data_IF_022689390661
#
_entry.id   IF_022689390661
#
_cell.length_a   1.000
_cell.length_b   1.000
_cell.length_c   1.000
_cell.angle_alpha   90.00
_cell.angle_beta   90.00
_cell.angle_gamma   90.00
#
_symmetry.space_group_name_H-M   'P 1'
#
loop_
_entity.id
_entity.type
_entity.pdbx_description
1 polymer ?
#
# COMPACT_ATOMS: atom_id res chain seq x y z
N UNK A 1 58.65 16.50 14.95
CA UNK A 1 57.75 17.18 14.66
C UNK A 1 57.38 16.93 13.23
N UNK A 2 56.37 16.07 12.76
CA UNK A 2 55.79 16.02 11.08
C UNK A 2 54.53 15.87 11.71
N UNK A 3 53.38 16.74 11.01
CA UNK A 3 51.97 16.52 10.69
C UNK A 3 51.84 15.72 9.70
N UNK A 4 50.98 14.80 9.85
CA UNK A 4 50.43 13.92 9.18
C UNK A 4 49.28 14.13 8.54
N UNK A 5 49.20 14.40 6.99
CA UNK A 5 48.28 15.47 6.23
C UNK A 5 47.43 14.48 5.58
N UNK A 6 46.70 13.11 5.52
CA UNK A 6 45.14 12.91 5.64
C UNK A 6 45.05 11.87 3.93
N UNK A 7 45.96 11.97 3.16
CA UNK A 7 45.27 12.11 1.94
C UNK A 7 46.07 10.57 1.51
N UNK A 8 46.05 9.79 1.73
CA UNK A 8 46.47 8.21 0.91
C UNK A 8 45.72 6.90 1.13
N UNK A 9 45.25 6.80 -0.11
CA UNK A 9 44.13 5.31 -0.25
C UNK A 9 43.19 5.05 -1.20
N UNK A 10 43.51 5.57 -2.39
CA UNK A 10 42.38 4.96 -3.51
C UNK A 10 43.35 6.00 -4.65
N UNK A 11 44.19 4.94 -5.35
CA UNK A 11 44.74 4.89 -6.35
C UNK A 11 44.85 3.68 -7.23
N UNK A 12 44.66 3.29 -8.10
CA UNK A 12 44.21 2.10 -8.52
C UNK A 12 42.89 1.81 -9.58
N UNK A 13 41.87 2.39 -10.68
CA UNK A 13 41.13 2.17 -11.85
C UNK A 13 40.49 2.87 -12.11
N UNK A 14 40.39 4.07 -12.13
CA UNK A 14 39.71 5.51 -12.95
C UNK A 14 41.01 5.89 -13.93
N UNK A 15 41.33 4.95 -14.98
CA UNK A 15 41.85 6.05 -15.77
C UNK A 15 41.08 5.43 -17.18
N UNK A 16 41.10 6.08 -18.16
CA UNK A 16 40.49 6.22 -19.40
C UNK A 16 38.93 5.86 -19.62
N UNK A 17 38.56 7.30 -19.36
CA UNK A 17 37.44 7.43 -20.55
C UNK A 17 37.23 8.89 -20.91
N UNK A 18 38.41 9.26 -22.13
CA UNK A 18 38.20 10.32 -22.42
C UNK A 18 36.51 10.60 -23.25
N UNK A 19 36.00 11.66 -22.26
CA UNK A 19 34.84 11.93 -23.03
C UNK A 19 35.30 13.51 -23.80
N UNK A 20 35.75 12.84 -25.92
CA UNK A 20 35.50 13.70 -26.41
C UNK A 20 34.61 13.98 -26.60
N UNK A 21 33.68 15.59 -26.70
CA UNK A 21 32.46 15.97 -27.20
C UNK A 21 31.08 16.33 -25.87
N UNK A 22 31.10 17.39 -25.99
CA UNK A 22 30.14 17.74 -25.19
C UNK A 22 28.79 17.57 -25.59
N UNK A 23 27.99 16.47 -25.58
CA UNK A 23 26.56 16.20 -25.48
C UNK A 23 25.80 17.01 -24.99
N UNK A 24 25.74 18.27 -25.42
CA UNK A 24 24.52 19.02 -24.47
C UNK A 24 23.24 18.72 -24.82
N UNK A 25 22.94 16.90 -23.94
CA UNK A 25 21.48 16.42 -23.74
C UNK A 25 20.93 17.20 -22.59
N UNK A 26 19.53 17.88 -22.80
CA UNK A 26 19.29 18.68 -22.09
C UNK A 26 18.94 17.91 -20.98
N UNK A 27 19.35 18.38 -19.94
CA UNK A 27 19.25 16.84 -18.33
C UNK A 27 17.75 17.22 -17.97
N UNK A 28 17.03 16.84 -18.68
CA UNK A 28 15.61 16.44 -17.96
C UNK A 28 15.74 15.03 -17.07
N UNK A 29 15.86 15.80 -15.53
CA UNK A 29 16.47 14.92 -14.79
C UNK A 29 15.71 13.76 -14.31
N UNK A 30 16.14 12.94 -14.71
CA UNK A 30 15.93 11.77 -14.78
C UNK A 30 16.15 10.59 -13.20
N UNK A 31 15.85 11.62 -12.06
CA UNK A 31 16.01 10.73 -10.70
C UNK A 31 15.98 9.69 -10.65
N UNK A 32 16.91 8.57 -10.54
CA UNK A 32 17.18 7.04 -10.56
C UNK A 32 17.03 6.74 -8.97
N UNK A 33 16.45 7.85 -8.35
CA UNK A 33 16.24 7.46 -6.72
C UNK A 33 15.06 7.56 -6.31
N UNK A 34 13.74 7.91 -7.48
CA UNK A 34 12.21 8.14 -7.25
C UNK A 34 11.68 6.98 -7.28
N UNK A 35 11.71 5.73 -5.86
CA UNK A 35 11.31 4.86 -5.76
C UNK A 35 9.76 5.45 -5.45
N UNK A 36 8.34 5.14 -6.39
CA UNK A 36 7.09 5.38 -6.55
C UNK A 36 7.10 5.14 -4.75
N UNK A 37 6.41 6.80 -4.18
CA UNK A 37 6.11 6.46 -2.65
C UNK A 37 4.84 5.30 -2.91
N UNK A 38 4.81 4.44 -2.62
CA UNK A 38 3.66 3.47 -2.40
C UNK A 38 2.60 4.50 -1.34
N UNK A 39 1.24 4.28 -1.86
CA UNK A 39 0.41 5.11 -0.86
C UNK A 39 -0.04 4.03 0.22
N UNK A 40 -0.21 4.85 1.22
CA UNK A 40 0.32 4.11 2.52
C UNK A 40 1.39 3.47 2.97
N UNK A 41 2.49 3.61 2.45
CA UNK A 41 3.84 3.28 2.94
C UNK A 41 4.42 4.53 3.70
N UNK A 42 3.82 4.59 5.07
CA UNK A 42 4.51 5.89 5.91
C UNK A 42 6.04 5.56 6.65
N UNK A 43 5.86 4.82 6.60
CA UNK A 43 7.41 4.42 7.22
C UNK A 43 8.40 4.85 5.69
N UNK A 44 8.32 4.65 4.24
CA UNK A 44 8.90 4.68 3.43
C UNK A 44 9.69 3.59 2.82
N UNK A 45 9.33 2.18 3.38
CA UNK A 45 10.39 1.11 3.35
C UNK A 45 9.88 0.21 1.60
N UNK A 46 8.49 1.03 0.90
CA UNK A 46 8.53 0.17 0.14
C UNK A 46 7.84 -0.44 0.13
N UNK A 47 7.19 -1.00 1.49
CA UNK A 47 6.32 -2.54 1.48
C UNK A 47 5.13 -1.70 2.28
N UNK A 48 3.69 -2.49 2.24
CA UNK A 48 2.63 -2.34 2.87
C UNK A 48 2.77 -3.09 3.86
N UNK A 49 3.04 -2.97 5.43
CA UNK A 49 3.62 -4.24 6.25
C UNK A 49 2.60 -3.38 7.88
N UNK A 50 2.84 -4.35 8.26
CA UNK A 50 1.82 -3.91 10.07
C UNK A 50 2.14 -2.63 10.95
N UNK A 51 3.80 -2.41 10.07
CA UNK A 51 3.97 -1.10 10.67
C UNK A 51 3.11 0.10 9.96
N UNK A 52 3.30 0.34 9.06
CA UNK A 52 2.03 1.38 8.52
C UNK A 52 1.24 1.59 8.92
N UNK A 53 0.03 0.40 9.28
CA UNK A 53 -1.46 0.63 9.61
C UNK A 53 -0.95 0.65 10.96
N UNK A 54 -0.16 0.51 11.99
CA UNK A 54 0.33 0.89 13.57
C UNK A 54 0.75 1.92 13.15
N UNK A 55 1.23 2.64 12.44
CA UNK A 55 1.43 4.40 12.34
C UNK A 55 0.53 4.69 12.01
N UNK A 56 -0.47 4.67 11.63
CA UNK A 56 -2.10 4.98 10.72
C UNK A 56 -2.58 5.01 12.17
N UNK A 57 -2.89 4.11 13.39
CA UNK A 57 -3.41 4.28 14.44
C UNK A 57 -3.23 5.33 15.06
N UNK A 58 -1.68 5.41 15.24
CA UNK A 58 -1.28 6.45 16.24
C UNK A 58 -1.43 7.84 15.70
N UNK A 59 -1.37 7.95 14.53
CA UNK A 59 -1.87 8.69 14.08
C UNK A 59 -3.50 9.39 14.35
N UNK A 60 -4.03 8.54 14.04
CA UNK A 60 -5.61 8.64 14.08
C UNK A 60 -5.69 9.37 15.56
N UNK A 61 -4.91 8.46 16.76
CA UNK A 61 -4.99 8.57 17.89
C UNK A 61 -4.96 10.28 18.44
N UNK A 62 -3.73 10.74 17.20
CA UNK A 62 -3.13 12.03 17.77
C UNK A 62 -3.88 13.13 18.13
N UNK A 63 -3.85 13.90 18.98
CA UNK A 63 -4.39 15.69 19.33
C UNK A 63 -4.32 16.42 17.99
N UNK A 64 -3.30 16.15 16.81
CA UNK A 64 -2.85 16.94 16.22
C UNK A 64 -2.49 16.11 14.37
N UNK A 65 -3.80 15.29 13.82
CA UNK A 65 -2.71 14.52 13.06
C UNK A 65 -2.04 14.83 11.73
N UNK A 66 -1.13 14.13 11.54
CA UNK A 66 -0.81 14.85 9.98
C UNK A 66 -1.60 14.03 8.67
N UNK A 67 -1.66 15.39 8.42
CA UNK A 67 -3.04 15.02 6.98
C UNK A 67 -2.45 14.31 6.18
N UNK A 68 -0.84 14.20 5.97
CA UNK A 68 -0.66 13.01 5.41
C UNK A 68 -0.97 11.75 4.88
N UNK A 69 -1.77 11.23 6.33
CA UNK A 69 -2.31 10.04 6.60
C UNK A 69 -3.42 9.67 6.35
N UNK A 70 -4.53 11.22 5.75
CA UNK A 70 -5.56 10.96 5.21
C UNK A 70 -5.42 10.22 3.61
N UNK A 71 -6.09 9.01 4.18
CA UNK A 71 -6.10 8.58 2.11
C UNK A 71 -7.08 8.84 1.42
N UNK A 72 -8.87 8.58 2.46
CA UNK A 72 -9.34 9.11 1.68
C UNK A 72 -9.60 10.32 1.03
N UNK A 73 -9.03 11.67 1.57
CA UNK A 73 -8.83 13.16 1.34
C UNK A 73 -10.10 13.44 1.80
N UNK A 74 -10.52 13.07 2.93
CA UNK A 74 -12.03 13.96 3.70
C UNK A 74 -11.03 15.36 4.89
N UNK A 75 -9.84 14.98 4.89
CA UNK A 75 -9.71 16.15 5.82
C UNK A 75 -9.24 15.78 7.58
N UNK A 76 -9.77 14.66 7.52
CA UNK A 76 -9.71 13.84 8.66
C UNK A 76 -8.51 12.33 8.55
N UNK A 77 -7.91 12.39 9.91
CA UNK A 77 -7.23 10.79 9.77
C UNK A 77 -8.07 9.76 10.94
N UNK A 78 -8.40 8.67 10.30
CA UNK A 78 -9.53 8.38 11.12
C UNK A 78 -9.76 6.65 10.64
N UNK A 79 -10.43 6.32 10.85
CA UNK A 79 -10.72 4.46 10.86
C UNK A 79 -12.07 4.29 9.54
N UNK A 80 -11.48 5.31 8.40
CA UNK A 80 -12.38 5.42 7.50
C UNK A 80 -10.53 5.24 6.71
N UNK A 81 -10.13 6.00 7.13
CA UNK A 81 -8.42 5.57 6.17
C UNK A 81 -8.16 4.87 6.20
N UNK A 82 -8.02 3.99 7.61
CA UNK A 82 -7.53 2.18 7.68
C UNK A 82 -8.39 1.41 6.92
N UNK A 83 -9.80 1.73 6.80
CA UNK A 83 -10.47 0.84 5.72
C UNK A 83 -10.01 1.25 4.46
N UNK A 84 -9.57 2.24 3.70
CA UNK A 84 -8.93 2.30 2.66
C UNK A 84 -7.49 1.70 2.41
N UNK A 85 -6.56 1.96 3.91
CA UNK A 85 -5.13 1.14 3.79
C UNK A 85 -5.66 -0.59 3.65
N UNK A 86 -6.44 -0.98 4.29
CA UNK A 86 -7.15 -2.33 4.17
C UNK A 86 -7.37 -2.49 2.98
N UNK A 87 -8.83 -2.34 2.59
CA UNK A 87 -9.09 -2.52 1.40
C UNK A 87 -8.88 -2.54 0.32
N UNK A 88 -8.33 -1.32 0.16
CA UNK A 88 -7.94 -0.66 -1.54
C UNK A 88 -6.74 -0.86 -1.72
N UNK A 89 -5.99 -0.23 -0.58
CA UNK A 89 -4.47 -0.45 -0.89
C UNK A 89 -3.36 -1.61 -0.40
N UNK A 90 -3.59 -2.20 0.56
CA UNK A 90 -3.28 -3.50 0.75
C UNK A 90 -4.33 -4.88 -0.05
N UNK A 91 -5.40 -4.40 0.10
CA UNK A 91 -6.00 -5.40 -0.49
C UNK A 91 -6.51 -6.62 -0.06
N UNK A 92 -6.16 -6.56 1.18
CA UNK A 92 -6.84 -7.69 2.59
C UNK A 92 -8.27 -7.46 3.29
N UNK A 93 -8.08 -7.77 4.26
CA UNK A 93 -9.22 -7.99 5.33
C UNK A 93 -9.13 -7.39 6.85
N UNK A 94 -10.46 -6.69 7.25
CA UNK A 94 -10.18 -6.08 8.73
C UNK A 94 -9.95 -8.03 9.75
N UNK A 95 -8.75 -8.22 10.24
CA UNK A 95 -8.52 -9.40 10.78
C UNK A 95 -7.38 -10.08 10.39
N UNK A 96 -7.20 -9.77 8.91
CA UNK A 96 -6.01 -10.38 8.45
C UNK A 96 -4.39 -9.86 9.19
N UNK A 97 -4.37 -10.78 10.30
CA UNK A 97 -3.72 -10.06 11.49
C UNK A 97 -1.62 -10.74 10.94
N UNK A 98 -1.61 -11.37 10.10
CA UNK A 98 0.26 -11.66 9.24
C UNK A 98 -0.13 -10.59 8.18
N UNK A 99 -0.98 -10.23 7.59
CA UNK A 99 -1.32 -9.67 6.18
C UNK A 99 -0.92 -10.37 4.89
N UNK A 100 -1.61 -11.73 5.00
CA UNK A 100 -1.42 -12.72 3.87
C UNK A 100 -2.15 -12.93 2.67
N UNK A 101 -3.22 -11.65 2.99
CA UNK A 101 -4.12 -11.74 1.97
C UNK A 101 -5.82 -12.33 2.43
N UNK A 102 -5.48 -13.00 3.83
CA UNK A 102 -7.12 -13.77 3.53
C UNK A 102 -7.21 -13.53 5.14
N UNK A 103 -8.62 -13.48 6.14
CA UNK A 103 -8.58 -13.85 7.38
C UNK A 103 -9.68 -14.94 7.34
N UNK A 104 -8.66 -15.60 8.43
CA UNK A 104 -8.89 -17.20 8.59
C UNK A 104 -8.66 -17.39 10.18
N UNK A 105 -8.44 -18.69 10.31
CA UNK A 105 -8.08 -19.41 12.12
C UNK A 105 -6.44 -19.36 12.33
N UNK A 106 -5.57 -18.86 11.28
CA UNK A 106 -4.11 -18.54 11.56
C UNK A 106 -3.93 -17.08 12.23
N UNK A 107 -4.78 -16.11 11.29
CA UNK A 107 -5.05 -14.67 12.12
C UNK A 107 -4.95 -15.00 13.66
N UNK A 108 -6.37 -16.05 14.07
CA UNK A 108 -6.59 -16.09 15.37
C UNK A 108 -5.50 -16.43 16.36
N UNK A 109 -4.72 -17.83 15.68
CA UNK A 109 -3.58 -18.57 16.38
C UNK A 109 -2.65 -16.99 16.78
N UNK A 110 -2.50 -16.43 15.15
CA UNK A 110 -1.22 -15.34 15.71
C UNK A 110 -1.63 -14.03 17.01
N UNK A 111 -2.52 -13.54 16.66
CA UNK A 111 -3.01 -12.75 17.69
C UNK A 111 -3.56 -13.10 19.33
N UNK A 112 -4.02 -14.43 19.06
CA UNK A 112 -4.31 -14.94 20.54
C UNK A 112 -2.56 -15.81 21.67
N UNK A 113 -1.72 -16.10 20.67
CA UNK A 113 -0.10 -16.42 20.97
C UNK A 113 0.14 -14.91 22.00
N UNK A 114 -0.17 -14.26 21.74
CA UNK A 114 0.29 -12.67 22.13
C UNK A 114 0.12 -12.03 23.41
N UNK A 115 -1.33 -12.97 23.98
CA UNK A 115 -1.77 -12.98 25.05
C UNK A 115 -2.08 -10.86 25.59
N UNK A 116 -2.52 -10.41 24.33
CA UNK A 116 -3.29 -8.78 24.85
C UNK A 116 -4.42 -9.15 25.03
N UNK A 117 -5.54 -10.41 24.38
CA UNK A 117 -6.70 -10.35 24.23
C UNK A 117 -7.33 -10.24 26.10
N UNK A 118 -7.85 -8.75 25.60
CA UNK A 118 -8.84 -7.98 26.99
C UNK A 118 -7.54 -8.18 28.63
N UNK A 119 -6.67 -8.13 28.25
CA UNK A 119 -5.31 -8.03 29.11
C UNK A 119 -5.53 -6.97 30.24
N UNK A 120 -6.23 -5.52 29.93
CA UNK A 120 -6.22 -4.56 31.00
C UNK A 120 -5.19 -3.85 31.20
N UNK A 121 -4.05 -3.97 30.03
CA UNK A 121 -3.15 -2.82 29.85
C UNK A 121 -3.61 -2.05 28.51
N UNK A 122 -4.12 -0.22 28.71
CA UNK A 122 -4.31 0.26 27.48
C UNK A 122 -3.70 0.74 26.52
N UNK A 123 -3.23 0.43 25.37
CA UNK A 123 -2.59 1.42 24.32
C UNK A 123 -1.22 0.15 23.94
N UNK A 124 -1.52 -0.88 24.35
CA UNK A 124 -0.34 -2.56 23.94
C UNK A 124 -0.44 -2.94 23.10
N UNK A 125 -1.87 -2.77 22.04
CA UNK A 125 -1.79 -3.96 20.82
C UNK A 125 -1.45 -3.19 19.36
N UNK A 126 -0.74 -3.77 19.20
CA UNK A 126 -0.42 -3.26 17.08
C UNK A 126 -1.28 -3.92 16.43
N UNK A 127 -1.47 -4.12 15.26
CA UNK A 127 -1.99 -4.93 14.06
C UNK A 127 -2.09 -6.47 14.26
N UNK A 128 -0.58 -6.44 14.37
CA UNK A 128 -0.56 -8.13 14.03
C UNK A 128 -0.83 -8.66 15.66
N UNK A 129 -0.91 -8.18 16.48
CA UNK A 129 -1.36 -8.51 17.73
C UNK A 129 -2.73 -8.32 18.19
N UNK A 130 -3.40 -7.44 17.71
CA UNK A 130 -5.31 -8.09 17.98
C UNK A 130 -5.84 -6.07 17.49
N UNK A 131 -5.14 -5.12 17.60
CA UNK A 131 -5.67 -3.70 17.09
C UNK A 131 -6.36 -3.78 15.97
N UNK A 132 -7.47 -4.42 15.52
CA UNK A 132 -7.89 -4.22 14.34
C UNK A 132 -8.93 -3.35 13.82
N UNK A 133 -9.22 -2.68 15.14
CA UNK A 133 -10.26 -1.21 15.48
C UNK A 133 -9.33 0.07 14.90
N UNK A 134 -7.94 -0.34 15.42
CA UNK A 134 -7.14 1.33 15.45
C UNK A 134 -7.14 1.79 17.17
N UNK A 135 -8.00 1.19 17.94
CA UNK A 135 -7.78 2.04 19.13
C UNK A 135 -6.17 1.23 20.19
N UNK A 136 -5.41 1.01 19.67
CA UNK A 136 -4.55 0.43 20.46
C UNK A 136 -4.89 -1.20 21.47
N UNK A 137 -5.82 -1.39 21.45
CA UNK A 137 -6.37 -2.54 22.47
C UNK A 137 -6.22 -3.59 21.81
N UNK A 138 -6.26 -4.86 22.61
CA UNK A 138 -6.88 -6.44 21.68
C UNK A 138 -8.22 -6.78 22.32
N UNK A 139 -9.29 -6.39 22.41
CA UNK A 139 -10.42 -6.82 22.50
C UNK A 139 -11.46 -7.01 22.04
N UNK A 140 -12.67 -7.43 22.25
CA UNK A 140 -14.14 -7.50 21.97
C UNK A 140 -14.27 -6.16 20.44
N UNK A 141 -13.98 -5.78 20.81
CA UNK A 141 -14.48 -4.37 19.50
C UNK A 141 -13.57 -4.46 18.23
N UNK A 142 -12.44 -5.07 18.40
CA UNK A 142 -11.85 -6.35 17.06
C UNK A 142 -12.46 -7.17 16.70
N UNK A 143 -13.27 -8.11 16.89
CA UNK A 143 -14.06 -8.73 16.82
C UNK A 143 -15.26 -8.28 15.86
N UNK A 144 -15.69 -7.17 16.75
CA UNK A 144 -17.03 -6.52 15.82
C UNK A 144 -16.14 -5.74 14.66
N UNK A 145 -15.22 -5.37 14.35
CA UNK A 145 -14.61 -4.74 13.09
C UNK A 145 -14.21 -6.03 12.34
N UNK A 146 -13.97 -6.94 12.71
CA UNK A 146 -13.24 -7.77 11.16
C UNK A 146 -14.47 -8.39 11.40
N UNK A 147 -15.62 -9.16 12.02
CA UNK A 147 -16.96 -9.58 11.80
C UNK A 147 -17.49 -8.99 10.73
N UNK A 148 -17.91 -7.40 10.83
CA UNK A 148 -18.65 -6.43 10.41
C UNK A 148 -17.72 -6.37 8.90
N UNK A 149 -16.45 -6.60 8.34
CA UNK A 149 -15.88 -6.39 7.13
C UNK A 149 -16.46 -7.91 6.36
N UNK A 150 -16.38 -8.67 7.37
CA UNK A 150 -17.27 -9.96 6.75
C UNK A 150 -16.19 -11.05 5.87
N UNK A 151 -14.79 -10.82 5.56
CA UNK A 151 -14.03 -11.59 5.30
C UNK A 151 -14.10 -13.05 5.42
N UNK A 152 -14.42 -13.99 7.12
CA UNK A 152 -14.25 -14.62 7.46
C UNK A 152 -13.80 -15.91 6.52
N UNK A 153 -13.22 -16.56 5.98
CA UNK A 153 -12.67 -17.99 5.61
C UNK A 153 -13.02 -17.45 4.54
N UNK A 154 -13.21 -16.27 3.53
CA UNK A 154 -13.56 -16.58 2.26
C UNK A 154 -12.47 -15.92 1.41
N UNK A 155 -11.24 -16.06 2.02
CA UNK A 155 -9.93 -16.09 1.29
C UNK A 155 -9.35 -14.65 0.52
N UNK A 156 -8.45 -14.61 -0.05
CA UNK A 156 -8.23 -13.39 -0.70
C UNK A 156 -8.84 -12.23 -1.51
N UNK A 157 -9.12 -11.36 -1.39
CA UNK A 157 -10.16 -10.53 -2.47
C UNK A 157 -9.78 -10.66 -3.52
N UNK A 158 -10.98 -10.50 -4.49
CA UNK A 158 -10.67 -11.09 -5.81
C UNK A 158 -9.29 -9.55 -6.79
N UNK A 159 -8.80 -10.00 -7.70
CA UNK A 159 -8.24 -9.03 -8.61
C UNK A 159 -8.74 -7.83 -8.98
N UNK A 160 -8.56 -6.26 -8.66
CA UNK A 160 -9.04 -5.48 -9.31
C UNK A 160 -9.56 -5.93 -11.06
N UNK A 161 -10.60 -5.73 -11.29
CA UNK A 161 -11.16 -5.99 -13.01
C UNK A 161 -10.88 -4.46 -13.33
N UNK A 162 -9.78 -3.93 -13.77
CA UNK A 162 -10.17 -2.83 -14.47
C UNK A 162 -10.95 -3.10 -15.66
N UNK A 163 -12.29 -2.45 -15.60
CA UNK A 163 -12.93 -2.64 -17.34
C UNK A 163 -12.04 -2.31 -18.20
N UNK A 164 -11.71 -3.26 -18.88
CA UNK A 164 -10.98 -3.32 -20.50
C UNK A 164 -11.92 -2.64 -21.43
N UNK A 165 -12.03 -1.55 -21.77
CA UNK A 165 -13.01 -1.34 -23.09
C UNK A 165 -13.26 -2.45 -24.18
N UNK A 166 -14.89 -3.01 -23.96
CA UNK A 166 -14.81 -3.76 -25.10
C UNK A 166 -14.62 -3.56 -26.14
N UNK A 167 -14.00 -4.34 -27.06
CA UNK A 167 -13.49 -4.44 -28.47
C UNK A 167 -14.94 -3.29 -29.20
N UNK A 168 -14.63 -2.69 -29.56
CA UNK A 168 -15.79 -1.93 -30.48
C UNK A 168 -16.32 -2.93 -31.72
N UNK A 169 -16.42 -4.35 -31.68
CA UNK A 169 -16.39 -5.22 -32.06
C UNK A 169 -18.07 -4.78 -32.86
N UNK A 170 -19.57 -4.80 -31.80
CA UNK A 170 -20.67 -4.36 -32.48
C UNK A 170 -20.74 -3.16 -32.42
N UNK A 171 -19.87 -2.20 -33.17
CA UNK A 171 -20.26 -0.88 -33.56
C UNK A 171 -19.65 -1.44 -35.21
N UNK A 172 -18.54 -2.39 -35.27
CA UNK A 172 -18.10 -2.72 -36.61
C UNK A 172 -19.02 -3.59 -37.13
N UNK A 173 -19.07 -4.31 -36.49
CA UNK A 173 -20.67 -5.83 -37.15
C UNK A 173 -21.70 -4.63 -37.15
N UNK A 174 -22.50 -3.68 -36.86
CA UNK A 174 -23.56 -2.72 -36.59
C UNK A 174 -23.19 -2.36 -38.21
N UNK A 175 -21.93 -1.31 -38.47
CA UNK A 175 -21.79 -0.79 -39.78
C UNK A 175 -21.53 -1.63 -40.97
N UNK A 176 -21.33 -2.98 -40.86
CA UNK A 176 -20.63 -4.08 -41.93
C UNK A 176 -22.47 -4.27 -42.23
N UNK A 177 -23.54 -4.26 -41.52
CA UNK A 177 -24.71 -4.94 -41.78
C UNK A 177 -24.98 -4.02 -42.52
N UNK A 178 -25.47 -2.36 -41.87
CA UNK A 178 -25.99 -1.28 -42.22
C UNK A 178 -25.29 -0.78 -44.42
N UNK A 179 -24.14 -1.37 -44.33
CA UNK A 179 -23.59 -1.32 -45.10
C UNK A 179 -23.98 -2.18 -46.54
N UNK A 180 -24.32 -3.10 -46.23
CA UNK A 180 -24.69 -4.91 -46.68
C UNK A 180 -26.28 -4.28 -47.06
N UNK A 181 -27.07 -3.97 -45.99
CA UNK A 181 -28.10 -3.49 -46.10
C UNK A 181 -28.50 -2.42 -47.23
N UNK A 182 -28.02 -1.35 -47.58
CA UNK A 182 -27.76 -0.09 -48.38
C UNK A 182 -27.24 -0.50 -49.37
N UNK A 183 -26.34 -1.90 -49.92
CA UNK A 183 -26.24 -2.06 -51.21
C UNK A 183 -27.00 -2.99 -51.71
N UNK A 184 -27.71 -3.84 -50.85
CA UNK A 184 -28.69 -4.56 -51.34
C UNK A 184 -30.22 -3.92 -51.79
N UNK A 185 -30.17 -3.08 -51.58
CA UNK A 185 -31.62 -2.00 -51.63
C UNK A 185 -31.53 -1.64 -53.28
N UNK A 186 -30.09 -1.23 -53.43
CA UNK A 186 -30.08 -0.41 -55.16
C UNK A 186 -30.20 -1.39 -55.95
#
# INVERSE_FOLDING_TARGET
GGRNDGTNGFIGLIDDFKVQGEVSLGAHDMDFNAIPSVAGDFNGNGELDANDIDLLSNEAASATPDVSFDLNNDGAVDATDRTVWVKDLKRTWIGDANLDGEFNSSDFVAVFSQGKYEDGIDDNATWAEGDWNGDMDFDSGDFVAAFTDGGFELGPLPPQVTAVPEPTTFVSLASAFLLLWCVRRR
#
